data_IF_033856963410
#
_entry.id   IF_033856963410
#
_cell.length_a   1.000
_cell.length_b   1.000
_cell.length_c   1.000
_cell.angle_alpha   90.00
_cell.angle_beta   90.00
_cell.angle_gamma   90.00
#
_symmetry.space_group_name_H-M   'P 1'
#
loop_
_entity.id
_entity.type
_entity.pdbx_description
1 polymer ?
#
# COMPACT_ATOMS: atom_id res chain seq x y z
N UNK A 1 7.19 -15.94 -1.88
CA UNK A 1 6.89 -17.20 -2.45
C UNK A 1 7.36 -17.62 -3.48
N UNK A 2 7.82 -18.89 -3.60
CA UNK A 2 8.53 -19.66 -4.75
C UNK A 2 7.94 -20.47 -5.42
N UNK A 3 6.76 -19.76 -6.01
CA UNK A 3 6.10 -20.29 -6.95
C UNK A 3 6.09 -19.80 -8.45
N UNK A 4 6.39 -21.10 -9.18
CA UNK A 4 6.78 -20.91 -10.52
C UNK A 4 5.78 -19.78 -11.00
N UNK A 5 5.89 -18.85 -12.12
CA UNK A 5 5.46 -17.87 -12.54
C UNK A 5 3.74 -18.42 -13.29
N UNK A 6 2.70 -18.36 -13.08
CA UNK A 6 1.78 -18.85 -13.86
C UNK A 6 1.66 -18.62 -15.53
N UNK A 7 2.01 -17.71 -15.86
CA UNK A 7 2.17 -17.13 -17.21
C UNK A 7 3.64 -16.16 -17.30
N UNK A 8 4.31 -16.99 -17.91
CA UNK A 8 6.03 -16.54 -18.00
C UNK A 8 6.31 -15.81 -19.44
N UNK A 9 5.50 -14.92 -19.81
CA UNK A 9 5.26 -14.32 -20.77
C UNK A 9 5.17 -12.97 -20.82
N UNK A 10 5.58 -11.74 -21.49
CA UNK A 10 5.10 -10.49 -22.00
C UNK A 10 3.43 -10.21 -21.34
N UNK A 11 3.21 -9.30 -20.57
CA UNK A 11 2.18 -8.78 -19.98
C UNK A 11 1.80 -7.50 -20.28
N UNK A 12 0.57 -6.93 -20.19
CA UNK A 12 -0.22 -5.91 -20.19
C UNK A 12 -1.17 -5.52 -19.00
N UNK A 13 -0.43 -4.16 -18.18
CA UNK A 13 -1.20 -4.25 -17.42
C UNK A 13 -1.75 -2.43 -17.52
N UNK A 14 -3.57 -2.27 -17.76
CA UNK A 14 -3.79 -1.04 -18.34
C UNK A 14 -4.48 -0.19 -17.32
N UNK A 15 -4.78 -0.96 -16.27
CA UNK A 15 -5.49 -0.41 -14.80
C UNK A 15 -4.85 -0.97 -13.96
N UNK A 16 -4.21 0.05 -13.02
CA UNK A 16 -3.45 0.00 -11.87
C UNK A 16 -3.54 1.81 -11.05
N UNK A 17 -3.95 1.76 -9.71
CA UNK A 17 -3.90 2.96 -9.11
C UNK A 17 -2.69 2.61 -8.20
N UNK A 18 -1.57 4.01 -8.75
CA UNK A 18 0.01 4.17 -8.07
C UNK A 18 -0.01 4.27 -6.84
N UNK A 19 -1.17 4.98 -6.13
CA UNK A 19 -1.71 5.08 -4.76
C UNK A 19 -2.13 3.98 -4.18
N UNK A 20 -2.61 3.20 -4.64
CA UNK A 20 -2.73 1.47 -4.31
C UNK A 20 -1.51 0.83 -4.43
N UNK A 21 -0.82 1.27 -5.00
CA UNK A 21 0.62 0.26 -5.85
C UNK A 21 1.98 0.93 -4.45
N UNK A 22 1.94 1.88 -3.43
CA UNK A 22 2.93 2.04 -2.62
C UNK A 22 3.66 1.01 -2.13
N UNK A 23 5.06 0.88 -2.04
CA UNK A 23 5.15 0.22 -0.98
C UNK A 23 5.38 0.09 0.47
N UNK A 24 5.06 -0.72 1.42
CA UNK A 24 4.90 -0.84 2.62
C UNK A 24 5.64 0.26 3.33
N UNK A 25 7.20 -0.56 2.93
CA UNK A 25 8.69 0.01 3.62
C UNK A 25 8.70 1.35 3.25
N UNK A 26 8.04 1.80 2.17
CA UNK A 26 8.14 3.59 1.58
C UNK A 26 6.88 4.25 2.57
N UNK A 27 6.19 3.75 2.77
CA UNK A 27 4.84 4.06 3.85
C UNK A 27 5.50 4.31 5.19
N UNK A 28 6.17 3.38 5.57
CA UNK A 28 6.29 3.64 6.68
C UNK A 28 8.08 4.44 7.11
N UNK A 29 8.62 4.56 6.14
CA UNK A 29 9.76 5.80 6.15
C UNK A 29 8.94 6.89 6.05
N UNK A 30 8.22 7.27 5.15
CA UNK A 30 7.77 8.79 5.11
C UNK A 30 6.64 8.88 6.43
N UNK A 31 6.73 7.77 6.79
CA UNK A 31 5.41 8.27 7.97
C UNK A 31 6.30 8.64 9.26
N UNK A 32 7.40 8.08 9.94
CA UNK A 32 8.66 8.26 10.61
C UNK A 32 9.23 9.68 10.36
N UNK A 33 9.54 9.70 8.84
CA UNK A 33 10.24 10.83 8.31
C UNK A 33 9.67 12.33 8.80
N UNK A 34 8.04 12.04 8.35
CA UNK A 34 7.25 13.18 8.49
C UNK A 34 6.67 13.49 9.79
N UNK A 35 6.97 12.17 10.62
CA UNK A 35 5.71 12.50 11.72
C UNK A 35 4.33 12.37 11.89
N UNK A 36 4.39 11.43 11.04
CA UNK A 36 2.88 10.93 10.94
C UNK A 36 2.50 9.86 11.41
N UNK A 37 1.35 9.80 12.13
CA UNK A 37 1.38 8.53 13.17
C UNK A 37 0.48 7.14 12.24
N UNK A 38 1.19 5.88 12.17
CA UNK A 38 0.43 4.90 10.97
C UNK A 38 -0.18 3.96 12.68
N UNK A 39 -0.40 3.05 11.53
CA UNK A 39 -1.53 1.83 12.72
C UNK A 39 -0.42 0.76 12.90
N UNK A 40 0.71 1.08 12.13
CA UNK A 40 1.83 -0.23 12.80
C UNK A 40 2.69 0.48 12.41
N UNK A 41 3.99 -0.40 13.17
CA UNK A 41 5.75 0.05 12.57
C UNK A 41 6.07 -1.07 12.53
N UNK A 42 5.91 -2.17 11.58
CA UNK A 42 6.14 -2.67 10.87
C UNK A 42 5.63 -2.92 9.49
N UNK A 43 6.83 -3.96 8.41
CA UNK A 43 5.99 -4.06 7.45
C UNK A 43 5.35 -5.05 7.32
N UNK A 44 4.89 -6.38 7.92
CA UNK A 44 3.75 -6.86 7.98
C UNK A 44 2.65 -6.45 8.44
N UNK A 45 2.89 -5.71 10.11
CA UNK A 45 1.30 -5.44 10.58
C UNK A 45 0.59 -4.18 9.87
N UNK A 46 1.94 -3.24 8.98
CA UNK A 46 1.03 -2.67 8.09
C UNK A 46 0.43 -3.31 7.53
N UNK A 47 0.84 -4.42 6.51
CA UNK A 47 0.41 -5.32 5.58
C UNK A 47 -0.59 -5.78 5.88
N UNK A 48 -1.09 -6.64 6.72
CA UNK A 48 -1.87 -7.01 7.80
C UNK A 48 -3.56 -6.02 8.17
N UNK A 49 -3.43 -4.59 8.47
CA UNK A 49 -3.80 -3.63 8.38
C UNK A 49 -4.43 -3.00 7.56
N UNK A 50 -3.70 -2.41 6.48
CA UNK A 50 -4.18 -1.73 4.89
C UNK A 50 -4.61 -2.90 4.01
N UNK A 51 -3.98 -4.12 4.49
CA UNK A 51 -4.48 -5.09 3.01
C UNK A 51 -6.10 -5.64 3.20
N UNK A 52 -6.42 -6.70 2.72
CA UNK A 52 -7.55 -7.81 2.49
C UNK A 52 -7.35 -8.73 2.30
N UNK A 53 -7.37 -9.50 2.93
CA UNK A 53 -7.96 -11.58 2.79
C UNK A 53 -9.54 -11.73 2.40
N UNK A 54 -10.09 -11.30 2.90
CA UNK A 54 -12.34 -10.89 3.18
C UNK A 54 -12.52 -10.33 2.21
N UNK A 55 -13.32 -10.59 1.54
CA UNK A 55 -14.33 -9.73 0.71
C UNK A 55 -14.75 -8.08 1.61
N UNK A 56 -15.19 -7.02 1.47
CA UNK A 56 -15.34 -6.15 1.82
C UNK A 56 -16.31 -5.16 0.80
N UNK A 57 -17.15 -4.28 1.25
CA UNK A 57 -17.77 -3.74 0.71
C UNK A 57 -16.96 -2.44 0.09
N UNK A 58 -17.26 -1.82 -1.47
CA UNK A 58 -16.58 -1.12 -1.88
C UNK A 58 -15.97 0.02 -0.79
N UNK A 59 -16.84 0.99 -0.40
CA UNK A 59 -16.39 2.11 0.07
C UNK A 59 -15.61 1.43 1.77
N UNK A 60 -15.05 0.08 2.34
CA UNK A 60 -14.64 -0.30 3.25
C UNK A 60 -13.63 -0.63 2.60
N UNK A 61 -13.13 -1.30 1.63
CA UNK A 61 -12.27 -0.81 0.15
C UNK A 61 -11.47 0.38 0.59
N UNK A 62 -12.08 1.28 0.17
CA UNK A 62 -11.80 3.07 -0.29
C UNK A 62 -10.90 3.43 1.23
N UNK A 63 -12.21 3.28 2.31
CA UNK A 63 -11.46 3.62 3.52
C UNK A 63 -10.01 2.86 4.16
N UNK A 64 -9.64 2.29 3.17
CA UNK A 64 -8.32 1.80 3.67
C UNK A 64 -7.29 2.87 3.38
N UNK A 65 -7.40 3.61 2.54
CA UNK A 65 -6.00 4.68 2.13
C UNK A 65 -5.82 6.05 3.44
N UNK A 66 -7.11 5.72 3.99
CA UNK A 66 -7.23 6.71 5.25
C UNK A 66 -5.91 6.63 6.16
N UNK A 67 -5.58 5.38 5.71
CA UNK A 67 -4.39 4.99 7.21
C UNK A 67 -3.02 5.33 6.36
N UNK A 68 -2.48 5.23 4.98
CA UNK A 68 -1.49 5.63 4.77
C UNK A 68 -1.21 6.85 3.65
N UNK A 69 -2.46 7.40 3.00
CA UNK A 69 -2.20 8.58 2.24
C UNK A 69 -1.88 9.90 2.90
N UNK A 70 -2.23 10.16 4.30
CA UNK A 70 -1.13 11.18 4.68
C UNK A 70 0.36 11.12 5.05
N UNK A 71 0.88 10.34 4.88
CA UNK A 71 1.83 9.89 5.07
C UNK A 71 3.07 10.42 3.82
N UNK A 72 2.14 9.81 2.54
CA UNK A 72 2.50 10.12 0.93
C UNK A 72 2.25 11.57 0.55
N UNK A 73 1.17 12.08 0.89
CA UNK A 73 0.32 13.45 0.14
C UNK A 73 1.01 14.77 0.82
N UNK A 74 1.57 15.60 0.29
CA UNK A 74 1.67 16.50 0.54
C UNK A 74 3.76 16.91 0.62
N UNK A 75 4.00 15.61 0.13
CA UNK A 75 6.16 15.61 0.13
C UNK A 75 5.79 15.07 -1.52
N UNK A 76 7.20 16.05 -1.95
CA UNK A 76 7.09 15.80 -3.37
C UNK A 76 8.39 14.85 -3.69
N UNK A 77 8.94 14.72 -2.89
CA UNK A 77 10.20 12.94 -2.32
C UNK A 77 8.79 11.71 -2.85
N UNK A 78 8.16 12.07 -1.89
CA UNK A 78 7.43 10.90 -1.78
C UNK A 78 6.00 10.21 -2.60
N UNK A 79 6.57 11.53 -4.19
CA UNK A 79 5.04 11.14 -5.57
C UNK A 79 5.98 10.76 -6.21
#
# INVERSE_FOLDING_TARGET
>A
DNHPPVFDKSKVELHVHLDGAIKPETILYYGQRRGIPLPANTVEKLQDIIGMDKPLSLPEFLAKFDYYIPAIVGDWEAI
#
